data_IF_296821583723
#
_entry.id   IF_296821583723
#
_cell.length_a   1.000
_cell.length_b   1.000
_cell.length_c   1.000
_cell.angle_alpha   90.00
_cell.angle_beta   90.00
_cell.angle_gamma   90.00
#
_symmetry.space_group_name_H-M   'P 1'
#
loop_
_entity.id
_entity.type
_entity.pdbx_description
1 polymer ?
#
# COMPACT_ATOMS: atom_id res chain seq x y z
N UNK A 1 -25.19 -44.87 26.15
CA UNK A 1 -25.22 -44.46 24.43
C UNK A 1 -24.53 -42.46 24.65
N UNK A 2 -23.84 -42.23 26.09
CA UNK A 2 -23.55 -40.92 26.23
C UNK A 2 -22.15 -40.80 26.22
N UNK A 3 -21.20 -41.74 25.98
CA UNK A 3 -19.80 -41.08 26.09
C UNK A 3 -18.82 -40.98 24.32
N UNK A 4 -19.48 -41.14 23.67
CA UNK A 4 -19.28 -41.15 22.06
C UNK A 4 -19.20 -39.63 21.27
N UNK A 5 -20.12 -38.86 22.10
CA UNK A 5 -20.54 -37.71 21.88
C UNK A 5 -19.53 -36.63 21.90
N UNK A 6 -18.70 -37.22 23.27
CA UNK A 6 -17.64 -36.01 23.64
C UNK A 6 -16.67 -35.94 23.12
N UNK A 7 -16.17 -37.03 22.29
CA UNK A 7 -14.73 -37.15 21.40
C UNK A 7 -14.92 -35.91 20.46
N UNK A 8 -15.42 -36.11 19.32
CA UNK A 8 -15.50 -35.35 18.00
C UNK A 8 -15.33 -33.89 18.12
N UNK A 9 -15.29 -32.98 19.49
CA UNK A 9 -15.20 -31.44 19.83
C UNK A 9 -13.66 -31.14 19.90
N UNK A 10 -13.45 -31.85 20.13
CA UNK A 10 -11.46 -31.49 19.96
C UNK A 10 -10.39 -31.47 18.59
N UNK A 11 -11.05 -31.45 17.53
CA UNK A 11 -10.21 -31.56 15.80
C UNK A 11 -10.61 -30.61 14.97
N UNK A 12 -11.02 -29.42 15.26
CA UNK A 12 -11.55 -28.05 14.42
C UNK A 12 -10.51 -27.11 15.01
N UNK A 13 -9.47 -27.07 15.06
CA UNK A 13 -8.62 -25.56 15.42
C UNK A 13 -7.16 -25.83 14.79
N UNK A 14 -7.03 -25.93 13.63
CA UNK A 14 -5.82 -26.30 13.17
C UNK A 14 -5.69 -26.05 11.73
N UNK A 15 -6.18 -25.14 10.93
CA UNK A 15 -5.93 -24.69 9.89
C UNK A 15 -5.93 -23.42 9.64
N UNK A 16 -4.73 -23.06 9.44
CA UNK A 16 -4.97 -21.23 8.92
C UNK A 16 -3.76 -20.70 9.62
N UNK A 17 -2.44 -21.16 10.09
CA UNK A 17 -1.46 -21.15 10.83
C UNK A 17 -0.18 -19.82 9.55
N UNK A 18 -1.28 -18.82 9.47
CA UNK A 18 0.12 -17.60 9.33
C UNK A 18 0.37 -17.28 7.45
N UNK A 19 -0.75 -16.47 7.30
CA UNK A 19 0.36 -15.33 6.57
C UNK A 19 -0.02 -13.73 7.52
N UNK A 20 0.43 -14.07 8.33
CA UNK A 20 0.64 -12.33 8.82
C UNK A 20 1.80 -12.04 8.01
N UNK A 21 1.49 -11.85 6.90
CA UNK A 21 2.10 -10.84 5.88
C UNK A 21 2.14 -9.62 7.44
N UNK A 22 3.68 -9.66 7.82
CA UNK A 22 4.02 -8.74 9.24
C UNK A 22 4.59 -7.40 7.96
N UNK A 23 3.08 -6.73 7.29
CA UNK A 23 3.58 -5.27 6.50
C UNK A 23 4.82 -3.93 7.53
N UNK A 24 6.18 -4.63 7.14
CA UNK A 24 7.21 -4.33 8.15
C UNK A 24 7.53 -3.04 7.22
N UNK A 25 6.89 -1.86 8.05
CA UNK A 25 6.07 0.08 7.39
C UNK A 25 7.76 0.17 7.32
N UNK A 26 8.08 0.62 6.02
CA UNK A 26 9.08 0.54 5.15
C UNK A 26 9.33 2.04 5.83
N UNK A 27 10.96 2.25 7.01
CA UNK A 27 10.80 2.77 7.92
C UNK A 27 11.78 4.40 6.84
N UNK A 28 10.92 5.10 6.24
CA UNK A 28 11.07 6.41 5.21
C UNK A 28 10.87 7.50 5.83
N UNK A 29 11.53 8.56 5.17
CA UNK A 29 11.48 9.90 5.33
C UNK A 29 11.63 10.43 4.63
N UNK A 30 10.62 12.15 4.80
CA UNK A 30 10.02 13.10 3.61
C UNK A 30 11.33 13.26 2.98
N UNK A 31 12.51 13.36 3.18
CA UNK A 31 13.80 13.40 2.54
C UNK A 31 14.48 12.26 1.59
N UNK A 32 13.99 11.04 1.94
CA UNK A 32 14.22 9.96 1.11
C UNK A 32 13.97 9.67 0.06
N UNK A 33 13.05 10.80 -0.67
CA UNK A 33 11.94 10.21 -1.80
C UNK A 33 11.31 11.65 -2.27
N UNK A 34 11.81 12.67 -3.08
CA UNK A 34 10.71 13.33 -4.29
C UNK A 34 9.72 13.17 -4.96
N UNK A 35 8.93 13.71 -5.68
CA UNK A 35 7.78 13.60 -6.45
C UNK A 35 8.22 12.94 -7.85
N UNK A 36 9.90 13.21 -7.99
CA UNK A 36 10.18 13.02 -9.48
C UNK A 36 10.84 11.41 -9.37
N UNK A 37 11.01 10.95 -7.90
CA UNK A 37 11.78 9.60 -7.86
C UNK A 37 10.21 8.66 -7.99
N UNK A 38 8.98 8.80 -6.73
CA UNK A 38 7.47 8.28 -6.82
C UNK A 38 6.86 8.10 -8.44
N UNK A 39 6.96 9.57 -8.83
CA UNK A 39 6.54 9.73 -10.49
C UNK A 39 7.46 8.56 -11.50
N UNK A 40 8.50 8.40 -11.83
CA UNK A 40 9.21 7.81 -12.76
C UNK A 40 9.58 6.27 -11.85
N UNK A 41 8.81 5.80 -10.89
CA UNK A 41 8.22 3.96 -10.70
C UNK A 41 6.51 4.23 -10.79
N UNK A 42 5.57 5.07 -10.78
CA UNK A 42 4.50 5.14 -11.20
C UNK A 42 3.75 5.25 -12.68
N UNK A 43 4.77 6.10 -13.03
CA UNK A 43 4.37 6.73 -14.45
C UNK A 43 4.09 5.24 -15.52
N UNK A 44 4.11 4.58 -15.72
CA UNK A 44 4.25 3.23 -16.22
C UNK A 44 3.09 2.92 -15.99
N UNK A 45 2.07 3.03 -15.06
CA UNK A 45 0.50 2.08 -14.46
C UNK A 45 -0.28 3.38 -14.28
N UNK A 46 0.18 4.86 -14.67
CA UNK A 46 -0.88 5.71 -14.87
C UNK A 46 -1.63 5.78 -15.85
N UNK A 47 -3.19 5.92 -16.26
CA UNK A 47 -3.69 6.43 -17.25
C UNK A 47 -2.81 8.01 -17.45
N UNK A 48 -3.06 8.44 -18.66
CA UNK A 48 -2.31 9.47 -18.93
C UNK A 48 -2.89 11.12 -18.06
N UNK A 49 -4.33 10.91 -18.40
CA UNK A 49 -5.32 11.80 -17.14
C UNK A 49 -4.65 12.09 -15.74
N UNK A 50 -4.22 10.76 -15.26
CA UNK A 50 -3.91 10.78 -13.54
C UNK A 50 -2.78 11.16 -13.66
N UNK A 51 -2.09 10.68 -14.44
CA UNK A 51 -0.06 11.27 -15.18
C UNK A 51 -0.60 12.63 -15.36
N UNK A 52 -1.39 13.52 -15.47
CA UNK A 52 -0.98 14.94 -16.63
C UNK A 52 -2.09 15.69 -14.90
N UNK A 53 -2.76 14.93 -14.17
CA UNK A 53 -2.84 15.83 -13.19
C UNK A 53 -2.35 16.40 -11.90
N UNK A 54 -1.18 14.49 -11.82
CA UNK A 54 -0.23 14.68 -10.86
C UNK A 54 1.02 15.56 -11.44
N UNK A 55 1.13 16.06 -12.55
CA UNK A 55 2.15 16.94 -12.94
C UNK A 55 2.02 18.50 -12.51
N UNK A 56 0.61 18.41 -12.65
CA UNK A 56 0.03 19.80 -12.66
C UNK A 56 -0.04 20.37 -11.25
N UNK A 57 -0.29 18.87 -9.93
CA UNK A 57 -0.75 19.27 -8.80
C UNK A 57 1.03 19.80 -8.25
N UNK A 58 1.79 18.81 -9.10
CA UNK A 58 3.32 19.11 -8.19
C UNK A 58 4.05 20.39 -8.68
N UNK A 59 3.53 21.38 -9.37
CA UNK A 59 3.87 22.72 -9.49
C UNK A 59 2.71 23.23 -8.52
N UNK A 60 2.17 23.40 -7.74
CA UNK A 60 1.51 24.04 -6.38
C UNK A 60 2.54 24.34 -5.40
N UNK A 61 2.41 25.26 -4.69
CA UNK A 61 3.03 25.70 -3.86
C UNK A 61 2.31 24.82 -2.33
N UNK A 62 1.54 23.95 -2.36
CA UNK A 62 1.41 23.25 -0.93
C UNK A 62 1.09 22.07 -1.36
N UNK A 63 2.04 21.49 -2.60
CA UNK A 63 1.82 20.23 -3.33
C UNK A 63 2.84 19.70 -1.77
N UNK A 64 2.12 18.01 -1.55
CA UNK A 64 2.49 17.32 -0.88
C UNK A 64 2.75 15.68 -1.22
N UNK A 65 3.70 14.87 -1.80
CA UNK A 65 4.21 13.69 -2.09
C UNK A 65 2.93 12.85 -1.26
N UNK A 66 2.22 12.80 -0.18
CA UNK A 66 1.37 12.02 0.23
C UNK A 66 0.06 12.00 -0.36
N UNK A 67 -0.47 13.33 -0.94
CA UNK A 67 -1.79 13.56 -1.46
C UNK A 67 -1.46 12.88 -2.74
N UNK A 68 -0.47 13.32 -3.56
CA UNK A 68 0.12 12.43 -4.63
C UNK A 68 -0.20 10.68 -4.97
N UNK A 69 0.60 10.43 -3.81
CA UNK A 69 0.57 8.90 -3.61
C UNK A 69 -0.79 8.35 -3.26
N UNK A 70 -1.56 9.36 -2.52
CA UNK A 70 -3.27 8.90 -2.35
C UNK A 70 -3.76 9.13 -3.89
N UNK A 71 -3.79 9.42 -4.48
CA UNK A 71 -4.62 9.29 -6.14
C UNK A 71 -4.38 8.22 -6.04
N UNK A 72 -2.47 8.10 -6.41
CA UNK A 72 -2.16 6.98 -7.52
C UNK A 72 -2.42 5.75 -6.74
N UNK A 73 -2.69 5.35 -5.40
CA UNK A 73 -3.23 4.41 -3.96
C UNK A 73 -4.62 3.46 -5.02
N UNK A 74 -5.14 4.74 -5.91
CA UNK A 74 -6.76 3.96 -6.12
C UNK A 74 -6.41 2.96 -7.51
N UNK A 75 -4.94 3.09 -7.93
CA UNK A 75 -5.11 2.49 -9.57
C UNK A 75 -4.93 0.61 -9.34
N UNK A 76 -5.68 0.31 -10.19
CA UNK A 76 -5.69 -1.15 -10.32
C UNK A 76 -4.58 -2.33 -10.68
N UNK A 77 -3.80 -1.48 -11.24
CA UNK A 77 -2.64 -2.24 -11.67
C UNK A 77 -0.98 -1.93 -11.07
N UNK A 78 -1.00 -1.37 -10.15
CA UNK A 78 -0.05 -1.01 -8.95
C UNK A 78 0.83 -2.33 -8.52
N UNK A 79 2.11 -2.97 -8.80
CA UNK A 79 2.90 -3.70 -8.66
C UNK A 79 3.30 -3.52 -6.95
N UNK A 80 2.85 -4.95 -5.90
CA UNK A 80 2.72 -4.90 -4.74
C UNK A 80 3.90 -3.67 -4.08
N UNK A 81 5.19 -3.77 -4.74
CA UNK A 81 6.18 -3.46 -4.11
C UNK A 81 5.92 -1.41 -4.05
N UNK A 82 5.41 -1.03 -5.14
CA UNK A 82 5.05 0.69 -4.95
C UNK A 82 4.00 0.81 -4.08
N UNK A 83 2.70 -0.16 -3.80
CA UNK A 83 1.79 -0.28 -2.94
C UNK A 83 1.77 0.10 -1.55
N UNK A 84 3.52 -0.65 -1.35
CA UNK A 84 3.99 -0.43 0.11
C UNK A 84 4.64 0.76 0.21
N UNK A 85 5.55 1.24 -0.92
CA UNK A 85 6.05 2.81 -1.10
C UNK A 85 4.81 3.88 -0.91
N UNK A 86 4.04 3.84 -1.81
CA UNK A 86 3.32 4.87 -1.67
C UNK A 86 2.35 5.14 -0.30
N UNK A 87 1.79 3.65 0.35
CA UNK A 87 1.49 3.89 1.29
C UNK A 87 2.11 4.60 2.94
N UNK A 88 3.48 3.92 2.11
CA UNK A 88 4.31 4.26 3.44
C UNK A 88 4.74 5.78 3.29
N UNK A 89 4.72 6.72 2.39
CA UNK A 89 4.65 8.19 2.19
C UNK A 89 3.35 8.74 2.49
N UNK A 90 1.90 8.00 2.15
CA UNK A 90 0.90 8.82 2.80
C UNK A 90 0.85 8.66 4.09
N UNK A 91 1.19 7.72 4.78
CA UNK A 91 1.72 7.39 6.38
C UNK A 91 2.46 8.22 6.92
N UNK A 92 3.83 8.36 6.14
CA UNK A 92 4.69 9.30 6.88
C UNK A 92 4.24 10.85 6.40
N UNK A 93 3.33 11.31 5.84
CA UNK A 93 2.56 12.67 5.76
C UNK A 93 3.61 13.49 5.04
N UNK A 94 4.52 12.92 3.89
CA UNK A 94 5.29 13.25 3.23
C UNK A 94 4.53 13.32 1.83
#
# INVERSE_FOLDING_TARGET
MLKLLSLLMALSICAGALATETTTQLPLTCEDFDWGDVETLVQPYLDDDVYVALVMQSQSSEYHTSAAAQQVLNEETLPEPIIRLLTALVDARC
#
